data_IF_225331445326
#
_entry.id   IF_225331445326
#
_cell.length_a   1.000
_cell.length_b   1.000
_cell.length_c   1.000
_cell.angle_alpha   90.00
_cell.angle_beta   90.00
_cell.angle_gamma   90.00
#
_symmetry.space_group_name_H-M   'P 1'
#
loop_
_entity.id
_entity.type
_entity.pdbx_description
1 polymer ?
#
# COMPACT_ATOMS: atom_id res chain seq x y z
N UNK A 1 -2.36 10.29 -11.29
CA UNK A 1 -1.52 9.18 -10.99
C UNK A 1 0.46 9.89 -10.80
N UNK A 2 1.24 9.06 -9.48
CA UNK A 2 2.35 10.02 -9.21
C UNK A 2 3.33 9.34 -9.06
N UNK A 3 4.31 9.26 -9.44
CA UNK A 3 5.59 7.91 -8.81
C UNK A 3 6.35 8.74 -8.34
N UNK A 4 6.92 8.89 -6.99
CA UNK A 4 7.42 9.42 -5.96
C UNK A 4 8.81 8.50 -5.64
N UNK A 5 9.95 9.17 -5.41
CA UNK A 5 10.96 8.47 -4.59
C UNK A 5 10.96 8.85 -3.54
N UNK A 6 11.30 7.79 -2.43
CA UNK A 6 11.68 8.19 -1.12
C UNK A 6 12.51 9.01 -1.26
N UNK A 7 12.18 10.18 -0.26
CA UNK A 7 13.36 11.30 -0.16
C UNK A 7 13.52 11.66 1.22
N UNK A 8 12.75 11.11 2.34
CA UNK A 8 13.52 11.30 3.52
C UNK A 8 14.51 10.81 4.17
N UNK A 9 15.81 10.82 4.26
CA UNK A 9 16.76 10.14 4.77
C UNK A 9 17.23 9.44 6.10
N UNK A 10 17.09 8.86 6.73
CA UNK A 10 17.75 8.49 8.07
C UNK A 10 16.52 7.71 8.70
N UNK A 11 15.60 6.79 8.12
CA UNK A 11 14.70 5.70 7.78
C UNK A 11 14.82 5.22 8.71
N UNK A 12 14.49 4.80 10.40
CA UNK A 12 15.05 3.74 11.28
C UNK A 12 14.90 2.13 10.43
N UNK A 13 15.30 1.58 10.72
CA UNK A 13 15.40 -0.35 10.34
C UNK A 13 14.15 -0.51 10.76
N UNK A 14 13.77 -1.06 9.83
CA UNK A 14 12.38 -2.18 9.93
C UNK A 14 12.81 -3.03 11.06
N UNK A 15 11.68 -3.45 11.89
CA UNK A 15 11.70 -4.73 12.50
C UNK A 15 11.30 -5.91 11.74
N UNK A 16 12.54 -6.67 11.97
CA UNK A 16 12.69 -7.93 11.52
C UNK A 16 11.15 -9.18 11.26
N UNK A 17 10.35 -8.90 12.15
CA UNK A 17 9.02 -9.78 12.18
C UNK A 17 8.22 -8.98 11.37
N UNK A 18 8.07 -7.83 10.73
CA UNK A 18 7.30 -7.16 10.07
C UNK A 18 7.26 -7.85 8.70
N UNK A 19 5.91 -8.56 8.24
CA UNK A 19 5.95 -8.46 7.01
C UNK A 19 5.89 -7.49 5.53
N UNK A 20 5.57 -7.64 4.24
CA UNK A 20 6.14 -7.08 3.12
C UNK A 20 5.30 -5.79 3.47
N UNK A 21 4.26 -5.88 3.30
CA UNK A 21 2.95 -4.73 3.66
C UNK A 21 3.14 -3.75 4.74
N UNK A 22 3.63 -4.46 6.43
CA UNK A 22 4.00 -3.64 7.27
C UNK A 22 5.30 -2.73 6.73
N UNK A 23 6.20 -3.20 6.24
CA UNK A 23 7.20 -2.66 5.77
C UNK A 23 7.43 -1.50 4.92
N UNK A 24 6.18 -1.89 4.18
CA UNK A 24 5.78 -0.44 3.22
C UNK A 24 4.70 0.41 4.06
N UNK A 25 4.39 0.30 4.92
CA UNK A 25 3.66 1.66 5.61
C UNK A 25 4.51 1.92 6.82
N UNK A 26 5.42 1.39 7.27
CA UNK A 26 6.64 1.63 8.12
C UNK A 26 7.50 2.70 7.20
N UNK A 27 7.99 2.64 6.08
CA UNK A 27 8.83 3.74 4.99
C UNK A 27 7.39 4.63 4.56
N UNK A 28 6.50 4.68 4.08
CA UNK A 28 5.46 5.71 3.70
C UNK A 28 5.62 6.53 5.35
N UNK A 29 5.13 5.43 6.15
CA UNK A 29 5.01 6.37 7.27
C UNK A 29 5.81 7.67 7.44
N UNK A 30 7.21 7.16 7.53
CA UNK A 30 8.83 7.91 7.72
C UNK A 30 8.53 8.84 6.67
N UNK A 31 8.52 8.66 5.56
CA UNK A 31 8.47 9.70 4.32
C UNK A 31 7.30 10.70 4.30
N UNK A 32 6.26 10.50 4.76
CA UNK A 32 5.02 11.33 5.26
C UNK A 32 5.09 12.24 6.03
N UNK A 33 5.42 11.84 7.75
CA UNK A 33 5.59 12.56 9.10
C UNK A 33 7.13 12.23 9.31
N UNK A 34 7.56 11.79 9.12
CA UNK A 34 8.93 11.88 10.04
C UNK A 34 9.09 10.53 11.15
N UNK A 35 7.95 9.97 10.97
CA UNK A 35 7.89 8.57 12.36
C UNK A 35 7.53 7.59 11.65
N UNK A 36 7.91 6.46 11.63
CA UNK A 36 8.04 5.34 10.87
C UNK A 36 6.68 4.83 11.24
N UNK A 37 5.60 4.19 10.36
CA UNK A 37 4.00 3.50 10.93
C UNK A 37 4.27 2.22 11.78
N UNK A 38 4.54 2.02 12.82
CA UNK A 38 4.33 0.90 13.69
C UNK A 38 2.86 -0.07 13.63
N UNK A 39 2.92 -1.26 13.41
CA UNK A 39 2.05 -2.22 13.05
C UNK A 39 0.94 -2.07 14.42
N UNK A 40 1.08 -1.28 15.31
CA UNK A 40 0.30 -1.43 16.34
C UNK A 40 -0.15 0.24 16.67
N UNK A 41 0.19 1.12 16.28
CA UNK A 41 0.19 2.45 16.60
C UNK A 41 0.80 3.64 15.21
N UNK A 42 -0.54 3.57 14.79
CA UNK A 42 -0.44 3.97 13.17
C UNK A 42 -0.18 5.29 13.24
N UNK A 43 0.42 6.57 12.91
CA UNK A 43 0.08 7.72 12.70
C UNK A 43 -0.62 8.25 11.15
N UNK A 44 -1.62 8.17 11.74
CA UNK A 44 -3.12 8.36 10.77
C UNK A 44 -4.55 8.89 11.56
N UNK A 45 -4.95 9.37 10.09
CA UNK A 45 -6.53 10.30 10.55
C UNK A 45 -7.40 8.69 10.70
N UNK A 46 -8.66 9.04 10.96
CA UNK A 46 -9.67 7.58 10.42
C UNK A 46 -9.51 7.70 9.13
N UNK A 47 -9.96 6.41 8.90
CA UNK A 47 -9.50 5.67 6.87
C UNK A 47 -8.47 5.92 6.40
N UNK A 48 -7.38 6.25 6.97
CA UNK A 48 -5.82 5.78 6.63
C UNK A 48 -5.04 5.02 7.55
N UNK A 49 -3.97 4.22 6.75
CA UNK A 49 -3.10 3.69 7.37
C UNK A 49 -1.86 4.83 7.53
N UNK A 50 -1.90 5.74 7.18
CA UNK A 50 -0.77 6.92 7.27
C UNK A 50 -1.40 8.18 6.68
N UNK A 51 -1.60 9.18 7.80
CA UNK A 51 -2.61 10.28 7.89
C UNK A 51 -3.94 9.66 7.25
N UNK A 52 -4.20 10.58 5.48
CA UNK A 52 -5.45 9.94 5.48
C UNK A 52 -5.54 9.40 3.99
N UNK A 53 -4.04 8.10 3.89
CA UNK A 53 -4.40 7.69 2.53
C UNK A 53 -3.55 6.62 3.40
N UNK A 54 -4.73 5.29 2.59
CA UNK A 54 -4.94 4.00 2.63
C UNK A 54 -3.39 3.47 1.43
N UNK A 55 -2.11 2.51 2.53
CA UNK A 55 -1.28 2.19 2.05
C UNK A 55 -1.61 0.53 1.89
N UNK A 56 -1.13 0.38 0.52
CA UNK A 56 -1.51 -1.16 -0.19
C UNK A 56 0.06 -1.47 -1.06
N UNK A 57 0.20 -2.89 -1.00
CA UNK A 57 1.13 -3.46 -1.14
C UNK A 57 1.06 -4.52 -2.07
N UNK A 58 1.42 -5.90 -2.76
CA UNK A 58 1.27 -7.00 -3.35
C UNK A 58 0.71 -7.88 -2.65
N UNK A 59 -0.32 -8.48 -2.55
CA UNK A 59 -1.04 -9.43 -1.52
C UNK A 59 -2.11 -8.82 -0.64
N UNK A 60 -1.82 -7.53 -0.77
CA UNK A 60 -3.07 -7.19 0.21
C UNK A 60 -4.44 -7.46 0.09
N UNK A 61 -5.22 -7.37 1.12
CA UNK A 61 -6.12 -7.68 1.52
C UNK A 61 -6.74 -6.31 1.19
N UNK A 62 -8.25 -6.32 0.84
CA UNK A 62 -8.82 -4.90 0.14
C UNK A 62 -9.61 -4.64 1.40
N UNK A 63 -9.81 -3.74 2.53
CA UNK A 63 -10.86 -3.32 2.93
C UNK A 63 -10.77 -1.97 2.79
N UNK A 64 -12.12 -2.02 2.62
CA UNK A 64 -13.08 -0.21 2.27
C UNK A 64 -12.81 0.59 3.43
N UNK A 65 -12.29 1.89 2.92
CA UNK A 65 -11.80 2.65 3.56
C UNK A 65 -12.95 4.11 3.22
N UNK A 66 -13.39 4.56 2.82
CA UNK A 66 -14.37 5.70 2.49
C UNK A 66 -13.98 7.10 2.77
N UNK A 67 -13.22 6.99 3.73
CA UNK A 67 -13.03 8.39 4.27
C UNK A 67 -11.67 8.87 4.00
N UNK A 68 -10.39 8.00 2.94
CA UNK A 68 -9.58 8.13 2.56
C UNK A 68 -9.33 9.07 1.44
N UNK A 69 -8.07 9.85 1.35
CA UNK A 69 -7.86 10.80 0.88
C UNK A 69 -7.33 10.30 -0.52
N UNK A 70 -6.75 8.82 -0.46
CA UNK A 70 -6.28 8.05 -2.10
C UNK A 70 -5.59 7.12 -1.34
N UNK A 71 -4.84 6.36 -2.36
CA UNK A 71 -3.93 5.07 -2.00
C UNK A 71 -2.55 5.38 -2.49
N UNK A 72 -1.67 5.00 -1.51
CA UNK A 72 -0.34 4.68 -1.71
C UNK A 72 -0.36 3.54 -2.59
N UNK A 73 0.72 3.05 -3.01
CA UNK A 73 0.99 1.62 -3.62
C UNK A 73 2.45 1.34 -3.39
N UNK A 74 3.09 0.43 -2.65
CA UNK A 74 4.45 0.31 -2.67
C UNK A 74 4.61 -0.78 -2.61
N UNK A 75 6.31 -1.19 -2.66
CA UNK A 75 6.94 -2.36 -2.84
C UNK A 75 7.82 -2.12 -1.76
N UNK A 76 7.93 -3.41 -0.83
CA UNK A 76 9.19 -3.58 0.17
C UNK A 76 10.17 -3.22 -0.12
N UNK A 77 10.90 -3.39 -1.93
CA UNK A 77 12.79 -3.49 -2.08
C UNK A 77 12.14 -2.58 -3.04
N UNK A 78 11.57 -1.55 -3.00
CA UNK A 78 11.32 -0.56 -4.17
C UNK A 78 11.96 0.64 -3.15
N UNK A 79 12.63 1.40 -3.95
CA UNK A 79 13.28 2.88 -3.19
C UNK A 79 12.05 4.20 -3.78
N UNK A 80 11.11 4.07 -4.58
CA UNK A 80 9.66 4.58 -5.15
C UNK A 80 8.28 3.94 -4.83
N UNK A 81 7.61 4.69 -4.67
CA UNK A 81 5.91 4.54 -4.53
C UNK A 81 5.00 5.47 -5.33
N UNK A 82 3.83 4.75 -5.01
CA UNK A 82 3.08 5.74 -6.22
C UNK A 82 1.97 6.18 -5.47
N UNK A 83 1.30 7.42 -5.76
CA UNK A 83 -0.25 7.88 -5.51
C UNK A 83 -0.87 7.79 -5.61
N UNK A 84 -2.18 7.72 -5.86
CA UNK A 84 -2.98 6.97 -6.70
C UNK A 84 -4.68 7.70 -6.17
N UNK A 85 -5.38 9.02 -6.85
CA UNK A 85 -6.76 8.81 -6.57
C UNK A 85 -7.24 7.56 -6.08
N UNK A 86 -8.94 7.67 -5.58
CA UNK A 86 -9.21 6.45 -5.88
C UNK A 86 -9.97 5.46 -6.89
N UNK A 87 -10.18 6.54 -8.38
CA UNK A 87 -10.18 6.34 -9.55
C UNK A 87 -9.41 5.55 -9.89
N UNK A 88 -8.08 5.64 -10.02
CA UNK A 88 -6.83 5.33 -10.11
C UNK A 88 -6.71 4.07 -9.55
N UNK A 89 -6.71 3.67 -8.55
CA UNK A 89 -6.60 2.44 -7.62
C UNK A 89 -7.65 1.48 -8.21
N UNK A 90 -9.08 2.02 -8.59
CA UNK A 90 -10.24 1.12 -8.97
C UNK A 90 -9.84 0.51 -10.15
N UNK A 91 -9.17 1.18 -11.11
CA UNK A 91 -8.21 1.14 -12.81
C UNK A 91 -7.43 -0.09 -12.32
N UNK A 92 -6.37 0.24 -11.72
CA UNK A 92 -5.05 -0.78 -11.25
C UNK A 92 -6.21 -2.20 -10.65
N UNK A 93 -7.49 -2.26 -9.73
CA UNK A 93 -7.71 -3.35 -9.24
C UNK A 93 -8.34 -3.88 -10.30
N UNK A 94 -9.32 -3.43 -11.30
CA UNK A 94 -9.52 -4.13 -12.73
C UNK A 94 -8.17 -5.38 -13.31
N UNK A 95 -7.21 -5.13 -13.18
CA UNK A 95 -5.94 -5.87 -13.97
C UNK A 95 -5.24 -6.78 -12.44
N UNK A 96 -5.40 -6.46 -11.72
CA UNK A 96 -4.41 -6.47 -10.38
C UNK A 96 -5.11 -7.09 -9.00
N UNK A 97 -6.48 -7.32 -9.16
CA UNK A 97 -6.89 -8.30 -8.06
C UNK A 97 -7.77 -9.41 -8.59
N UNK A 98 -7.60 -10.41 -7.62
CA UNK A 98 -9.11 -11.69 -7.36
C UNK A 98 -9.41 -11.72 -6.68
N UNK A 99 -10.84 -12.62 -6.40
CA UNK A 99 -11.55 -12.75 -5.25
C UNK A 99 -10.68 -14.23 -4.52
N UNK A 100 -10.59 -14.00 -3.02
CA UNK A 100 -10.00 -15.13 -2.34
C UNK A 100 -11.18 -15.46 -1.51
N UNK A 101 -10.99 -16.70 -1.68
CA UNK A 101 -12.51 -17.30 -0.15
C UNK A 101 -11.76 -17.99 0.29
N UNK A 102 -11.74 -17.98 1.62
CA UNK A 102 -11.87 -18.60 2.88
C UNK A 102 -12.40 -20.10 2.47
N UNK A 103 -11.59 -21.01 2.75
CA UNK A 103 -11.41 -22.36 2.56
C UNK A 103 -12.32 -23.26 3.70
N UNK A 104 -12.49 -22.13 5.20
CA UNK A 104 -13.34 -22.63 6.57
C UNK A 104 -14.71 -21.74 6.26
N UNK A 105 -14.29 -20.47 6.08
CA UNK A 105 -15.71 -19.86 6.58
C UNK A 105 -16.70 -19.68 4.85
N UNK A 106 -16.07 -19.60 3.99
CA UNK A 106 -16.58 -19.43 2.64
C UNK A 106 -16.91 -18.37 2.02
N UNK A 107 -16.23 -17.12 2.92
CA UNK A 107 -16.44 -15.76 2.85
C UNK A 107 -15.01 -15.17 1.68
N UNK A 108 -15.46 -14.79 0.73
CA UNK A 108 -14.93 -14.17 -0.07
C UNK A 108 -14.35 -12.50 0.56
N UNK A 109 -13.49 -12.06 0.02
CA UNK A 109 -12.29 -10.73 -0.03
C UNK A 109 -11.54 -10.45 -1.43
N UNK A 110 -11.47 -9.35 -1.68
CA UNK A 110 -10.78 -9.14 -2.80
C UNK A 110 -9.38 -8.72 -2.04
N UNK A 111 -8.35 -9.54 -3.34
CA UNK A 111 -6.55 -9.35 -2.79
C UNK A 111 -6.12 -9.13 -3.94
N UNK A 112 -5.21 -8.10 -3.45
CA UNK A 112 -4.27 -8.06 -4.91
C UNK A 112 -3.38 -9.56 -5.12
N UNK A 113 -3.03 -9.05 -6.92
CA UNK A 113 -2.29 -9.94 -7.44
C UNK A 113 -0.60 -9.72 -6.71
N UNK A 114 0.36 -10.67 -6.60
CA UNK A 114 1.60 -10.86 -6.67
C UNK A 114 2.22 -10.90 -7.65
N UNK A 115 2.06 -9.90 -8.63
CA UNK A 115 2.60 -10.09 -10.15
C UNK A 115 3.40 -8.65 -10.03
N UNK A 116 4.61 -8.19 -9.24
CA UNK A 116 5.38 -7.47 -8.79
C UNK A 116 5.88 -6.52 -10.21
N UNK A 117 6.07 -7.64 -11.49
CA UNK A 117 7.04 -7.31 -12.54
C UNK A 117 6.11 -6.69 -13.39
N UNK A 118 4.94 -7.21 -13.87
CA UNK A 118 3.93 -6.41 -14.71
C UNK A 118 3.28 -5.45 -14.02
N UNK A 119 2.98 -5.13 -12.53
CA UNK A 119 2.55 -3.95 -11.93
C UNK A 119 3.41 -3.02 -11.97
N UNK A 120 4.58 -3.29 -11.58
CA UNK A 120 5.58 -2.18 -11.89
C UNK A 120 5.37 -1.12 -13.28
N UNK A 121 5.33 -2.45 -14.38
CA UNK A 121 5.08 -1.59 -15.62
C UNK A 121 3.99 -0.87 -15.84
N UNK A 122 2.73 -1.23 -15.66
CA UNK A 122 1.70 -0.85 -15.79
C UNK A 122 1.64 0.48 -15.13
N UNK A 123 1.83 0.41 -13.49
CA UNK A 123 1.63 1.90 -12.82
C UNK A 123 2.55 2.39 -13.21
N UNK A 124 4.23 2.48 -14.10
CA UNK A 124 5.06 3.49 -14.23
C UNK A 124 4.95 3.98 -15.50
N UNK A 125 4.36 2.98 -16.52
CA UNK A 125 3.61 3.36 -18.00
C UNK A 125 2.56 5.19 -18.04
N UNK A 126 1.55 4.60 -16.78
CA UNK A 126 0.41 5.56 -16.21
C UNK A 126 1.33 6.71 -15.60
N UNK A 127 1.83 6.73 -14.57
CA UNK A 127 2.86 7.51 -14.01
C UNK A 127 3.31 8.80 -14.67
#
# INVERSE_FOLDING_TARGET
>A
MKMKYFNRPNCPTCPDNYNRGEQVEWKIGYELTGQPSERNNKPGADGGDVLDWQVKSPKASMVEADNCNGYIFGFADADYYFEMTKADFEEFLTCFSYIDRDSKTGKAKVRIKNDSSKMRKWLMDRA
#
